data_IF_994285967464
#
_entry.id   IF_994285967464
#
_cell.length_a   1.000
_cell.length_b   1.000
_cell.length_c   1.000
_cell.angle_alpha   90.00
_cell.angle_beta   90.00
_cell.angle_gamma   90.00
#
_symmetry.space_group_name_H-M   'P 1'
#
loop_
_entity.id
_entity.type
_entity.pdbx_description
1 polymer ?
#
# COMPACT_ATOMS: atom_id res chain seq x y z
N UNK A 1 11.50 -76.68 28.38
CA UNK A 1 11.61 -76.04 27.24
C UNK A 1 10.91 -74.70 27.47
N UNK A 2 11.25 -73.85 27.99
CA UNK A 2 11.01 -72.56 27.99
C UNK A 2 11.82 -71.30 28.01
N UNK A 3 11.83 -70.58 26.81
CA UNK A 3 12.25 -69.49 25.90
C UNK A 3 11.87 -68.44 25.88
N UNK A 4 12.35 -67.03 27.25
CA UNK A 4 11.59 -66.38 27.58
C UNK A 4 12.74 -65.42 26.76
N UNK A 5 11.45 -64.75 25.98
CA UNK A 5 12.27 -64.07 24.84
C UNK A 5 12.29 -62.35 25.41
N UNK A 6 13.53 -62.36 25.94
CA UNK A 6 13.77 -60.86 26.16
C UNK A 6 13.48 -59.54 25.08
N UNK A 7 12.65 -58.49 25.11
CA UNK A 7 12.29 -57.28 23.76
C UNK A 7 13.18 -56.59 24.74
N UNK A 8 14.63 -56.00 24.07
CA UNK A 8 15.01 -54.60 24.45
C UNK A 8 14.73 -54.08 23.58
N UNK A 9 13.56 -52.91 24.26
CA UNK A 9 13.28 -51.32 23.84
C UNK A 9 14.43 -50.47 23.55
N UNK A 10 14.88 -50.18 22.53
CA UNK A 10 15.75 -49.45 22.20
C UNK A 10 15.31 -47.89 22.11
N UNK A 11 14.70 -47.28 23.45
CA UNK A 11 14.21 -45.67 23.32
C UNK A 11 15.53 -44.71 22.78
N UNK A 12 15.51 -44.72 21.99
CA UNK A 12 16.55 -43.53 20.80
C UNK A 12 16.05 -42.16 21.39
N UNK A 13 16.35 -40.92 22.72
CA UNK A 13 16.37 -39.91 22.55
C UNK A 13 17.10 -39.49 21.46
N UNK A 14 16.48 -39.15 20.38
CA UNK A 14 16.81 -38.02 19.44
C UNK A 14 16.93 -36.72 19.70
N UNK A 15 17.46 -36.18 20.57
CA UNK A 15 17.49 -34.72 20.78
C UNK A 15 17.79 -33.86 19.75
N UNK A 16 16.97 -33.55 19.28
CA UNK A 16 16.27 -32.54 18.47
C UNK A 16 17.11 -31.10 19.02
N UNK A 17 18.53 -30.79 18.58
CA UNK A 17 18.43 -29.13 19.08
C UNK A 17 17.58 -28.55 17.94
N UNK A 18 17.01 -28.01 18.60
CA UNK A 18 16.11 -26.99 17.29
C UNK A 18 17.52 -25.52 17.59
N UNK A 19 18.01 -25.18 16.50
CA UNK A 19 18.63 -24.09 16.19
C UNK A 19 17.41 -23.38 15.84
N UNK A 20 17.10 -22.34 16.96
CA UNK A 20 16.14 -21.49 16.54
C UNK A 20 17.32 -20.56 15.82
N UNK A 21 17.28 -20.26 14.86
CA UNK A 21 17.97 -19.32 13.68
C UNK A 21 16.73 -17.73 14.43
N UNK A 22 17.08 -17.17 15.13
CA UNK A 22 16.69 -15.74 15.56
C UNK A 22 16.96 -15.33 14.45
N UNK A 23 16.05 -15.28 12.84
CA UNK A 23 15.96 -14.21 12.22
C UNK A 23 15.44 -12.86 13.29
N UNK A 24 16.75 -12.14 13.99
CA UNK A 24 16.95 -10.84 13.67
C UNK A 24 16.66 -9.89 12.72
N UNK A 25 15.12 -9.48 12.90
CA UNK A 25 14.53 -8.69 11.76
C UNK A 25 15.86 -7.65 11.34
N UNK A 26 16.56 -8.10 10.30
CA UNK A 26 17.24 -7.39 9.52
C UNK A 26 16.72 -5.72 9.14
N UNK A 27 17.11 -5.11 9.50
CA UNK A 27 17.08 -3.69 9.13
C UNK A 27 17.13 -3.31 7.68
N UNK A 28 15.82 -3.41 6.76
CA UNK A 28 15.68 -3.45 5.59
C UNK A 28 17.25 -2.13 5.00
N UNK A 29 17.89 -1.23 5.48
CA UNK A 29 19.09 -0.62 5.58
C UNK A 29 19.96 -1.64 5.58
N UNK A 30 20.18 -3.07 5.98
CA UNK A 30 21.46 -3.45 6.52
C UNK A 30 22.08 -3.32 5.26
N UNK A 31 21.48 -3.82 4.00
CA UNK A 31 21.99 -4.42 2.23
C UNK A 31 22.95 -2.87 1.89
N UNK A 32 22.94 -1.74 2.60
CA UNK A 32 22.68 -0.44 2.02
C UNK A 32 24.44 -0.33 3.24
N UNK A 33 24.32 -1.00 4.11
CA UNK A 33 25.97 -0.90 5.42
C UNK A 33 26.99 -0.42 4.99
N UNK A 34 27.49 0.57 5.52
CA UNK A 34 28.90 1.21 4.92
C UNK A 34 29.17 1.40 3.48
N UNK A 35 27.68 1.53 2.84
CA UNK A 35 27.93 2.61 1.45
C UNK A 35 27.56 4.29 2.30
N UNK A 36 28.16 5.03 1.45
CA UNK A 36 28.30 6.68 2.02
C UNK A 36 27.52 7.80 0.83
N UNK A 37 27.68 6.87 -0.57
CA UNK A 37 27.12 7.25 -1.47
C UNK A 37 26.18 6.76 -2.42
N UNK A 38 25.01 6.87 -2.63
CA UNK A 38 24.14 6.27 -4.20
C UNK A 38 24.18 6.83 -5.16
N UNK A 39 23.97 6.08 -6.39
CA UNK A 39 24.62 6.56 -7.87
C UNK A 39 23.22 6.31 -9.05
N UNK A 40 22.99 6.88 -9.42
CA UNK A 40 21.82 7.31 -10.28
C UNK A 40 22.18 8.11 -11.68
N UNK A 41 22.62 7.10 -12.75
CA UNK A 41 22.62 6.79 -13.69
C UNK A 41 24.36 8.47 -13.75
N UNK A 42 25.33 7.63 -13.44
CA UNK A 42 26.16 8.49 -13.17
C UNK A 42 26.71 10.01 -12.11
N UNK A 43 25.45 10.19 -11.73
CA UNK A 43 25.17 11.18 -10.87
C UNK A 43 24.81 10.97 -9.28
N UNK A 44 25.59 11.37 -8.57
CA UNK A 44 25.45 11.30 -6.74
C UNK A 44 23.59 11.66 -6.29
N UNK A 45 22.74 10.30 -6.30
CA UNK A 45 21.42 10.67 -5.68
C UNK A 45 21.90 11.02 -4.33
N UNK A 46 20.45 12.54 -3.97
CA UNK A 46 20.86 12.56 -2.47
C UNK A 46 19.52 12.81 -2.00
N UNK A 47 19.65 12.50 -0.60
CA UNK A 47 18.61 12.61 0.56
C UNK A 47 17.53 13.57 -0.03
N UNK A 48 16.65 13.57 -0.24
CA UNK A 48 15.17 14.55 -0.51
C UNK A 48 15.45 14.69 -1.90
N UNK A 49 15.66 14.57 -2.61
CA UNK A 49 15.56 14.34 -4.50
C UNK A 49 14.59 13.25 -4.56
N UNK A 50 14.01 13.80 -5.07
CA UNK A 50 12.90 13.38 -5.56
C UNK A 50 13.16 12.92 -7.58
N UNK A 51 13.99 13.69 -8.04
CA UNK A 51 14.23 13.48 -9.74
C UNK A 51 15.23 14.20 -10.09
N UNK A 52 15.00 13.81 -11.53
CA UNK A 52 16.26 14.90 -12.29
C UNK A 52 15.45 15.31 -13.46
N UNK A 53 15.64 16.82 -13.69
CA UNK A 53 15.31 17.67 -14.80
C UNK A 53 16.51 17.89 -15.88
N UNK A 54 16.70 17.55 -16.98
CA UNK A 54 17.13 17.65 -17.92
C UNK A 54 16.58 19.14 -18.78
N UNK A 55 17.45 20.25 -19.15
CA UNK A 55 16.70 20.80 -19.78
C UNK A 55 17.44 20.68 -21.68
N UNK A 56 15.71 20.46 -21.94
CA UNK A 56 15.81 20.21 -23.55
C UNK A 56 16.32 21.48 -24.78
N UNK A 57 15.59 22.68 -23.97
CA UNK A 57 15.29 24.25 -24.81
C UNK A 57 15.96 24.76 -23.80
N UNK A 58 16.60 26.31 -24.26
CA UNK A 58 16.71 27.28 -23.33
C UNK A 58 15.59 27.56 -22.36
N UNK A 59 15.19 27.92 -21.26
CA UNK A 59 13.87 28.12 -19.98
C UNK A 59 14.64 28.71 -19.00
N UNK A 60 13.64 29.89 -18.65
CA UNK A 60 13.76 30.50 -17.10
C UNK A 60 13.33 29.90 -16.07
N UNK A 61 14.75 30.08 -15.05
CA UNK A 61 14.70 29.92 -13.78
C UNK A 61 14.04 31.12 -12.74
N UNK A 62 13.13 30.94 -12.13
CA UNK A 62 12.57 31.43 -10.80
C UNK A 62 12.58 31.81 -9.42
N UNK A 63 13.15 32.23 -8.81
CA UNK A 63 12.90 32.40 -7.87
C UNK A 63 11.18 32.63 -6.66
N UNK A 64 10.69 31.99 -6.09
CA UNK A 64 9.37 31.88 -5.04
C UNK A 64 9.40 32.16 -4.09
N UNK A 65 9.02 33.75 -3.38
CA UNK A 65 8.81 34.16 -2.68
C UNK A 65 7.35 34.38 -1.97
N UNK A 66 6.96 33.12 -1.25
CA UNK A 66 5.41 33.76 -1.33
C UNK A 66 4.73 33.33 -2.52
N UNK A 67 4.09 34.18 -3.24
CA UNK A 67 3.34 34.15 -4.31
C UNK A 67 4.24 34.72 -5.84
N UNK A 68 5.05 35.66 -4.89
CA UNK A 68 6.12 36.25 -5.99
C UNK A 68 7.11 35.68 -7.13
N UNK A 69 6.83 35.69 -8.20
CA UNK A 69 7.37 35.31 -9.20
C UNK A 69 8.61 35.98 -9.88
N UNK A 70 9.79 35.78 -9.16
CA UNK A 70 11.06 36.79 -9.81
C UNK A 70 11.87 35.58 -10.25
N UNK A 71 12.11 36.77 -12.05
CA UNK A 71 13.17 35.95 -12.73
C UNK A 71 14.56 35.72 -12.37
N UNK A 72 15.47 34.56 -12.37
CA UNK A 72 16.61 34.65 -11.87
C UNK A 72 17.89 34.37 -13.09
N UNK A 73 17.32 33.25 -13.90
CA UNK A 73 18.27 33.28 -14.83
C UNK A 73 18.08 32.88 -16.49
N UNK A 74 18.52 32.31 -17.52
CA UNK A 74 18.18 31.72 -18.37
C UNK A 74 18.99 30.22 -17.80
N UNK A 75 18.51 29.29 -18.16
CA UNK A 75 18.87 27.91 -18.10
C UNK A 75 19.35 27.74 -19.72
N UNK A 76 20.75 26.84 -19.54
CA UNK A 76 20.62 26.42 -21.21
C UNK A 76 20.43 24.97 -21.34
N UNK A 77 19.94 24.85 -22.60
CA UNK A 77 19.77 23.30 -23.27
C UNK A 77 21.19 22.74 -22.63
N UNK A 78 21.16 21.78 -22.33
CA UNK A 78 21.91 20.22 -22.04
C UNK A 78 22.10 20.15 -20.34
N UNK A 79 21.70 21.42 -19.27
CA UNK A 79 22.02 21.39 -18.20
C UNK A 79 21.06 20.39 -17.51
N UNK A 80 21.56 19.86 -16.21
CA UNK A 80 21.02 18.97 -15.42
C UNK A 80 20.70 19.18 -13.97
N UNK A 81 19.23 19.33 -13.34
CA UNK A 81 18.99 19.87 -12.36
C UNK A 81 18.58 18.75 -11.23
N UNK A 82 18.85 18.84 -9.74
CA UNK A 82 17.68 17.95 -8.91
C UNK A 82 16.71 18.39 -8.69
N UNK A 83 16.05 17.70 -8.70
CA UNK A 83 14.44 18.09 -8.26
C UNK A 83 14.00 17.36 -6.95
N UNK A 84 13.45 18.67 -6.44
CA UNK A 84 13.17 18.03 -4.57
C UNK A 84 11.68 18.03 -4.49
N UNK A 85 11.25 18.69 -5.23
CA UNK A 85 9.40 18.85 -5.38
C UNK A 85 8.79 19.09 -6.47
N UNK A 86 7.44 18.99 -6.31
CA UNK A 86 6.79 20.05 -7.85
C UNK A 86 6.02 20.83 -6.94
N UNK A 87 5.36 22.12 -7.77
CA UNK A 87 4.03 22.89 -7.67
C UNK A 87 3.26 22.62 -8.74
N UNK A 88 2.29 23.07 -8.39
CA UNK A 88 1.67 23.05 -9.89
C UNK A 88 2.61 23.80 -10.79
N UNK A 89 2.34 22.96 -11.94
CA UNK A 89 2.92 23.74 -13.21
C UNK A 89 4.74 23.94 -12.84
N UNK A 90 4.85 23.53 -12.22
CA UNK A 90 6.44 23.91 -11.79
C UNK A 90 7.46 22.48 -11.23
N UNK A 91 8.44 22.78 -11.21
CA UNK A 91 9.87 21.99 -10.93
C UNK A 91 10.62 22.89 -9.65
N UNK A 92 11.02 22.17 -8.52
CA UNK A 92 12.18 22.60 -7.31
C UNK A 92 13.39 22.19 -7.83
N UNK A 93 14.25 23.43 -8.17
CA UNK A 93 15.21 22.95 -8.08
C UNK A 93 16.33 22.74 -6.55
N UNK A 94 15.62 23.53 -5.58
CA UNK A 94 15.87 23.86 -4.32
C UNK A 94 16.33 24.77 -4.56
N UNK A 95 16.55 25.38 -3.01
CA UNK A 95 17.36 26.59 -2.76
C UNK A 95 15.61 27.80 -2.98
N UNK A 96 14.44 27.50 -3.05
CA UNK A 96 13.37 28.22 -3.64
C UNK A 96 13.60 28.75 -5.06
N UNK A 97 14.10 27.75 -5.84
CA UNK A 97 14.08 28.37 -7.57
C UNK A 97 13.39 27.22 -8.04
N UNK A 98 12.76 27.33 -8.83
CA UNK A 98 11.90 26.80 -9.77
C UNK A 98 11.88 26.81 -11.49
N UNK A 99 11.70 26.22 -12.15
CA UNK A 99 11.44 25.71 -13.58
C UNK A 99 10.05 25.34 -13.66
N UNK A 100 9.86 25.68 -15.00
CA UNK A 100 8.04 25.38 -15.46
C UNK A 100 8.54 24.23 -16.09
N UNK A 101 7.29 23.38 -15.52
CA UNK A 101 7.41 22.26 -16.06
C UNK A 101 6.32 21.87 -17.65
N UNK A 102 6.71 22.21 -18.84
CA UNK A 102 6.82 22.22 -20.12
C UNK A 102 7.68 21.54 -21.02
N UNK A 103 7.50 21.56 -22.29
CA UNK A 103 8.46 20.50 -23.51
C UNK A 103 10.05 21.29 -23.31
N UNK A 104 9.64 22.51 -22.96
CA UNK A 104 11.37 23.03 -22.43
C UNK A 104 12.77 21.86 -21.75
N UNK A 105 11.95 20.98 -20.63
CA UNK A 105 12.18 20.33 -20.02
C UNK A 105 12.31 18.75 -19.71
N UNK A 106 13.34 18.06 -19.78
CA UNK A 106 12.56 16.63 -19.46
C UNK A 106 12.96 16.29 -17.99
N UNK A 107 12.22 16.00 -17.52
CA UNK A 107 12.09 15.07 -15.93
C UNK A 107 12.14 13.29 -15.79
N UNK A 108 12.78 13.66 -15.29
CA UNK A 108 13.37 11.47 -14.71
C UNK A 108 13.24 11.45 -13.25
N UNK A 109 12.80 10.19 -12.52
CA UNK A 109 12.61 9.85 -11.85
C UNK A 109 13.85 8.51 -11.60
N UNK A 110 14.16 8.69 -10.13
CA UNK A 110 15.16 7.75 -9.85
C UNK A 110 14.03 6.26 -9.30
N UNK A 111 14.58 5.08 -9.61
CA UNK A 111 13.81 4.15 -8.81
C UNK A 111 13.69 4.23 -7.63
N UNK A 112 13.02 3.52 -6.58
CA UNK A 112 12.07 3.47 -5.59
C UNK A 112 13.25 2.79 -4.70
N UNK A 113 13.73 1.98 -5.24
CA UNK A 113 15.32 1.40 -4.44
C UNK A 113 16.30 1.88 -4.79
N UNK A 114 16.61 3.15 -5.32
CA UNK A 114 17.52 3.83 -5.14
C UNK A 114 17.36 5.23 -4.33
N UNK A 115 15.81 5.85 -3.97
CA UNK A 115 15.56 5.82 -3.28
C UNK A 115 15.55 5.92 -1.79
N UNK A 116 14.97 4.62 -1.52
CA UNK A 116 15.46 4.16 -0.24
C UNK A 116 17.14 3.44 0.39
N UNK A 117 17.74 3.33 -0.75
CA UNK A 117 19.13 3.30 -0.54
C UNK A 117 19.72 4.53 -0.22
N UNK A 118 19.40 5.71 -0.85
CA UNK A 118 20.12 7.36 -0.50
C UNK A 118 19.22 7.79 0.84
N UNK A 119 17.92 7.26 1.68
CA UNK A 119 17.54 7.38 2.46
C UNK A 119 18.19 6.47 3.81
N UNK A 120 18.29 5.30 3.60
CA UNK A 120 19.19 4.24 4.60
C UNK A 120 20.60 5.18 4.88
N UNK A 121 21.86 5.16 3.84
CA UNK A 121 22.65 5.75 4.09
C UNK A 121 22.92 7.15 4.72
N UNK A 122 21.56 7.83 4.76
CA UNK A 122 21.54 8.96 5.82
C UNK A 122 20.95 8.71 6.44
N UNK A 123 20.69 7.70 7.72
CA UNK A 123 20.47 6.79 8.60
C UNK A 123 18.95 7.10 8.88
N UNK A 124 18.00 7.67 7.56
CA UNK A 124 16.25 7.46 7.51
C UNK A 124 16.21 6.31 7.01
N UNK A 125 15.29 5.64 8.29
CA UNK A 125 14.87 4.33 7.82
C UNK A 125 13.57 4.94 6.40
N UNK A 126 13.81 4.47 5.54
CA UNK A 126 12.76 4.22 4.89
C UNK A 126 11.45 3.37 6.15
N UNK A 127 10.43 4.68 6.12
CA UNK A 127 9.05 3.39 7.05
C UNK A 127 8.96 2.37 7.32
N UNK A 128 9.51 1.72 7.93
CA UNK A 128 8.98 0.23 8.41
C UNK A 128 7.53 0.93 8.56
N UNK A 129 6.79 0.35 7.39
CA UNK A 129 5.33 0.80 7.73
C UNK A 129 4.74 0.00 8.67
N UNK A 130 4.18 0.98 9.51
CA UNK A 130 3.36 1.29 10.58
C UNK A 130 2.52 0.31 11.02
N UNK A 131 2.60 -1.23 11.11
CA UNK A 131 1.29 -1.93 11.44
C UNK A 131 0.52 -1.81 11.93
N UNK A 132 -0.35 -1.32 10.93
CA UNK A 132 -2.26 -0.99 11.75
C UNK A 132 -2.58 -1.76 11.46
N UNK A 133 -2.87 -2.64 12.44
CA UNK A 133 -4.05 -3.36 12.98
C UNK A 133 -5.91 -3.39 13.03
N UNK A 134 -6.17 -4.09 12.27
CA UNK A 134 -7.53 -3.78 11.82
C UNK A 134 -8.44 -5.16 12.29
N UNK A 135 -9.17 -5.15 13.45
CA UNK A 135 -9.70 -6.47 13.93
C UNK A 135 -10.41 -6.90 12.91
N UNK A 136 -10.77 -6.59 11.82
CA UNK A 136 -11.77 -7.15 10.55
C UNK A 136 -10.46 -7.88 9.86
N UNK A 137 -9.55 -7.62 9.64
CA UNK A 137 -8.35 -8.20 8.72
C UNK A 137 -7.71 -9.56 9.03
N UNK A 138 -8.34 -9.74 10.44
CA UNK A 138 -7.81 -10.95 11.40
C UNK A 138 -5.64 -10.75 11.40
N UNK A 139 -5.23 -11.97 11.28
CA UNK A 139 -3.89 -11.75 11.04
C UNK A 139 -3.14 -10.90 10.00
N UNK A 140 -3.85 -10.62 9.01
CA UNK A 140 -3.13 -9.59 7.61
C UNK A 140 -3.14 -8.24 8.56
N UNK A 141 -2.21 -7.33 8.66
CA UNK A 141 -2.26 -5.87 8.80
C UNK A 141 -1.66 -5.20 7.92
N UNK A 142 -2.30 -3.68 7.61
CA UNK A 142 -2.02 -2.93 6.75
C UNK A 142 -0.29 -2.58 7.07
N UNK A 143 0.40 -2.66 6.50
CA UNK A 143 1.58 -1.76 6.21
C UNK A 143 2.36 -3.67 6.45
N UNK A 144 2.09 -4.79 6.34
CA UNK A 144 2.76 -5.96 6.17
C UNK A 144 3.32 -6.22 4.69
N UNK A 145 4.58 -6.58 4.73
CA UNK A 145 5.29 -6.81 3.18
C UNK A 145 4.36 -7.87 2.71
N UNK A 146 4.49 -8.37 1.11
CA UNK A 146 3.81 -9.01 0.02
C UNK A 146 4.11 -10.59 0.19
N UNK A 147 5.02 -10.52 0.60
CA UNK A 147 5.60 -11.96 1.24
C UNK A 147 4.78 -12.15 2.86
N UNK A 148 5.04 -11.65 4.07
CA UNK A 148 4.36 -11.51 5.03
C UNK A 148 2.86 -11.72 4.52
N UNK A 149 1.78 -11.29 3.54
CA UNK A 149 0.79 -11.19 3.41
C UNK A 149 -0.22 -12.64 3.09
N UNK A 150 1.48 -12.97 2.09
CA UNK A 150 1.26 -14.66 1.49
C UNK A 150 1.46 -15.78 2.67
N UNK A 151 1.92 -15.67 3.81
CA UNK A 151 2.04 -16.04 4.64
C UNK A 151 1.05 -16.23 6.17
N UNK A 152 0.85 -15.10 5.72
CA UNK A 152 -0.78 -15.12 6.70
C UNK A 152 -2.07 -15.10 6.06
N UNK A 153 -2.28 -14.91 4.73
CA UNK A 153 -3.51 -14.96 4.19
C UNK A 153 -4.11 -16.60 3.62
N UNK A 154 -5.14 -16.90 4.45
CA UNK A 154 -6.29 -17.86 3.82
C UNK A 154 -6.83 -17.77 2.35
N UNK A 155 -7.37 -18.61 2.35
CA UNK A 155 -7.91 -19.01 0.60
C UNK A 155 -6.45 -18.86 -0.52
N UNK A 156 -7.12 -19.20 -1.78
CA UNK A 156 -6.66 -19.68 -2.95
C UNK A 156 -5.62 -18.03 -3.46
N UNK A 157 -4.46 -18.61 -3.58
CA UNK A 157 -3.82 -17.43 -4.27
C UNK A 157 -4.50 -17.25 -6.09
N UNK A 158 -4.40 -16.68 -6.31
CA UNK A 158 -5.43 -16.56 -7.63
C UNK A 158 -4.37 -15.15 -8.84
N UNK A 159 -4.06 -14.20 -8.70
CA UNK A 159 -3.19 -13.55 -9.02
C UNK A 159 -2.14 -12.75 -8.17
N UNK A 160 -0.55 -12.86 -8.65
CA UNK A 160 0.41 -11.89 -8.36
C UNK A 160 0.84 -11.02 -9.63
N UNK A 161 0.99 -9.27 -8.87
CA UNK A 161 1.25 -8.52 -10.08
C UNK A 161 2.56 -7.69 -8.97
N UNK A 162 3.04 -6.96 -9.84
CA UNK A 162 3.77 -6.09 -9.05
C UNK A 162 3.41 -5.02 -7.52
N UNK A 163 2.14 -4.76 -7.84
CA UNK A 163 0.98 -3.85 -6.52
C UNK A 163 0.29 -4.08 -6.22
N UNK A 164 -0.04 -5.82 -6.27
CA UNK A 164 -1.11 -6.79 -5.79
C UNK A 164 -1.11 -8.31 -5.64
N UNK A 165 -1.61 -8.27 -4.84
CA UNK A 165 -2.19 -9.98 -4.54
C UNK A 165 -3.68 -10.11 -4.72
N UNK A 166 -4.50 -11.14 -5.09
CA UNK A 166 -5.48 -11.41 -5.56
C UNK A 166 -5.91 -12.97 -4.72
N UNK A 167 -6.63 -12.94 -3.83
CA UNK A 167 -7.25 -14.36 -3.06
C UNK A 167 -8.60 -15.12 -3.78
N UNK A 168 -8.86 -15.65 -4.00
CA UNK A 168 -10.30 -16.62 -3.52
C UNK A 168 -10.53 -17.05 -2.29
N UNK A 169 -11.96 -17.48 -2.57
CA UNK A 169 -12.32 -18.21 -1.00
C UNK A 169 -11.67 -17.70 0.45
N UNK A 170 -11.43 -16.39 0.59
CA UNK A 170 -10.88 -15.69 1.88
C UNK A 170 -12.75 -16.07 2.43
N UNK A 171 -12.26 -16.20 4.09
CA UNK A 171 -13.30 -15.82 4.91
C UNK A 171 -13.12 -14.70 5.50
N UNK A 172 -13.91 -13.85 5.65
CA UNK A 172 -13.79 -12.42 6.34
C UNK A 172 -15.63 -11.76 6.81
N UNK A 173 -15.66 -12.23 8.51
CA UNK A 173 -16.53 -11.42 8.67
C UNK A 173 -17.94 -12.50 8.81
N UNK A 174 -17.04 -14.06 8.03
CA UNK A 174 -18.27 -15.15 8.23
C UNK A 174 -17.81 -14.97 6.44
N UNK A 175 -18.23 -14.33 5.67
CA UNK A 175 -18.23 -14.47 4.39
C UNK A 175 -17.00 -14.98 3.99
N UNK A 176 -17.77 -15.75 2.84
CA UNK A 176 -16.32 -16.15 1.51
C UNK A 176 -16.27 -15.09 0.64
N UNK A 177 -15.02 -14.68 0.34
CA UNK A 177 -15.37 -14.13 -0.93
C UNK A 177 -13.58 -13.68 -1.47
N UNK A 178 -13.83 -12.50 -2.64
CA UNK A 178 -12.76 -12.07 -3.08
C UNK A 178 -11.93 -11.65 -2.88
N UNK A 179 -10.42 -11.23 -2.22
CA UNK A 179 -9.64 -10.40 -1.40
C UNK A 179 -8.56 -9.90 -2.58
N UNK A 180 -8.48 -8.34 -2.63
CA UNK A 180 -7.24 -7.43 -2.76
C UNK A 180 -6.47 -7.15 -2.36
N UNK A 181 -5.21 -7.27 -2.26
CA UNK A 181 -4.17 -6.76 -0.93
C UNK A 181 -3.52 -5.72 -2.16
N UNK A 182 -3.39 -4.78 -1.67
CA UNK A 182 -2.19 -3.43 -2.32
C UNK A 182 -1.46 -2.85 -1.97
N UNK A 183 -0.41 -3.13 -2.46
CA UNK A 183 0.54 -2.83 -2.24
C UNK A 183 1.57 -1.46 -2.77
N UNK A 184 1.59 -0.51 -2.07
CA UNK A 184 2.88 0.63 -2.07
C UNK A 184 4.02 0.25 -1.43
N UNK A 185 5.65 0.56 -2.04
CA UNK A 185 6.68 0.03 -2.05
C UNK A 185 7.10 -1.18 -0.96
N UNK A 186 6.35 -2.03 -1.30
CA UNK A 186 6.21 -3.22 -0.51
C UNK A 186 5.56 -3.47 0.61
N UNK A 187 4.71 -2.69 1.12
CA UNK A 187 3.87 -2.34 2.44
C UNK A 187 2.74 -2.44 1.83
N UNK A 188 1.28 -2.92 2.68
CA UNK A 188 0.12 -3.27 2.15
C UNK A 188 -0.73 -1.94 2.94
N UNK A 189 -1.27 -1.41 1.72
CA UNK A 189 -1.87 0.09 1.86
C UNK A 189 -3.69 0.25 1.99
N UNK A 190 -4.17 -0.57 1.16
CA UNK A 190 -4.97 -1.15 1.46
C UNK A 190 -5.92 -2.76 1.22
N UNK A 191 -6.68 -2.78 2.06
CA UNK A 191 -7.48 -4.10 1.06
C UNK A 191 -8.73 -4.20 1.05
N UNK A 192 -9.14 -4.88 -0.60
CA UNK A 192 -10.74 -4.65 -1.01
C UNK A 192 -11.28 -6.24 -0.43
N UNK A 193 -12.14 -6.33 0.24
CA UNK A 193 -12.94 -7.78 0.54
C UNK A 193 -13.85 -7.53 -0.80
N UNK A 194 -14.51 -8.39 -1.96
CA UNK A 194 -15.61 -8.49 -2.21
C UNK A 194 -16.45 -9.75 -1.96
N UNK A 195 -17.50 -9.46 -1.15
CA UNK A 195 -18.22 -11.06 -0.92
C UNK A 195 -19.20 -11.41 -2.41
N UNK A 196 -19.04 -12.65 -2.75
CA UNK A 196 -20.00 -13.12 -3.75
C UNK A 196 -21.60 -12.98 -2.94
N UNK A 197 -22.25 -12.34 -2.99
CA UNK A 197 -23.47 -11.75 -2.86
C UNK A 197 -25.17 -12.80 -3.69
N UNK A 198 -24.64 -12.45 -4.79
CA UNK A 198 -25.83 -12.84 -5.81
C UNK A 198 -25.02 -13.40 -6.93
N UNK A 199 -26.41 -14.16 -7.33
CA UNK A 199 -25.78 -14.43 -9.06
C UNK A 199 -26.67 -13.86 -9.96
N UNK A 200 -28.21 -13.09 -9.47
CA UNK A 200 -29.11 -11.89 -10.56
C UNK A 200 -28.90 -10.98 -9.85
N UNK A 201 -28.77 -9.88 -10.40
CA UNK A 201 -28.83 -8.80 -10.19
C UNK A 201 -30.16 -7.85 -9.55
N UNK A 202 -30.91 -8.53 -9.41
CA UNK A 202 -32.08 -8.14 -9.62
C UNK A 202 -32.75 -8.12 -7.72
N UNK A 203 -32.30 -8.64 -7.03
CA UNK A 203 -32.82 -8.98 -5.39
C UNK A 203 -32.02 -7.91 -4.15
N UNK A 204 -32.54 -6.55 -4.79
CA UNK A 204 -32.10 -5.72 -4.26
C UNK A 204 -32.24 -5.17 -1.98
N UNK A 205 -33.16 -6.24 -1.92
CA UNK A 205 -33.47 -6.67 -0.96
C UNK A 205 -32.18 -7.51 0.16
N UNK A 206 -31.80 -8.98 -0.83
CA UNK A 206 -30.67 -9.14 -0.11
C UNK A 206 -29.09 -8.42 -0.36
N UNK A 207 -29.13 -7.38 -1.34
CA UNK A 207 -28.20 -6.66 -0.93
C UNK A 207 -28.13 -5.59 0.02
N UNK A 208 -29.26 -4.81 0.33
CA UNK A 208 -29.42 -4.48 1.29
C UNK A 208 -29.53 -5.22 2.91
N UNK A 209 -30.14 -6.71 2.65
CA UNK A 209 -29.69 -7.35 3.84
C UNK A 209 -28.11 -7.64 3.82
N UNK A 210 -27.65 -7.94 3.19
CA UNK A 210 -26.08 -7.93 3.32
C UNK A 210 -25.10 -6.43 4.07
N UNK A 211 -25.94 -5.51 3.71
CA UNK A 211 -25.32 -4.18 4.03
C UNK A 211 -25.71 -3.80 5.39
N UNK A 212 -26.66 -4.20 5.80
CA UNK A 212 -27.46 -4.23 7.30
C UNK A 212 -26.33 -5.11 8.56
N UNK A 213 -26.34 -6.34 7.60
CA UNK A 213 -25.74 -7.34 8.52
C UNK A 213 -24.15 -7.24 8.48
N UNK A 214 -23.28 -6.66 7.40
CA UNK A 214 -22.27 -5.95 7.76
C UNK A 214 -21.85 -5.03 8.63
N UNK A 215 -22.69 -4.40 7.94
CA UNK A 215 -22.93 -2.60 9.16
C UNK A 215 -22.72 -2.91 10.59
N UNK A 216 -23.54 -3.83 10.91
CA UNK A 216 -23.72 -4.42 12.60
C UNK A 216 -22.88 -5.39 12.95
N UNK A 217 -21.71 -5.90 11.98
CA UNK A 217 -20.41 -6.64 12.10
C UNK A 217 -19.20 -5.86 12.55
N UNK A 218 -19.33 -4.74 11.85
CA UNK A 218 -18.50 -3.58 11.68
C UNK A 218 -18.18 -2.25 13.46
N UNK A 219 -19.78 -2.07 13.50
CA UNK A 219 -20.00 -1.11 14.43
C UNK A 219 -19.17 -1.45 15.81
N UNK A 220 -19.20 -2.82 16.47
CA UNK A 220 -18.52 -3.23 17.63
C UNK A 220 -16.87 -2.83 17.71
N UNK A 221 -16.65 -2.83 16.54
CA UNK A 221 -14.90 -2.25 16.23
C UNK A 221 -14.87 -0.99 16.04
N UNK A 222 -15.92 -0.04 15.66
CA UNK A 222 -15.45 1.41 14.92
C UNK A 222 -16.47 2.21 15.57
N UNK A 223 -17.24 1.91 16.08
CA UNK A 223 -18.62 2.35 16.55
C UNK A 223 -19.39 3.17 15.80
N UNK A 224 -20.18 4.63 15.31
CA UNK A 224 -20.81 4.85 14.33
C UNK A 224 -19.96 5.53 13.39
N UNK A 225 -19.99 4.98 12.09
CA UNK A 225 -19.44 5.90 10.83
C UNK A 225 -19.75 7.39 11.05
N UNK A 226 -19.20 8.16 9.95
CA UNK A 226 -18.55 9.30 9.96
C UNK A 226 -19.67 9.74 8.48
N UNK A 227 -19.60 8.65 7.86
CA UNK A 227 -21.18 8.76 7.18
C UNK A 227 -21.80 7.90 7.04
N UNK A 228 -22.90 7.66 6.32
CA UNK A 228 -24.08 6.62 6.56
C UNK A 228 -24.55 6.92 5.59
N UNK A 229 -24.95 6.37 4.25
CA UNK A 229 -26.02 6.33 3.71
C UNK A 229 -26.80 5.32 3.44
N UNK A 230 -28.02 5.28 3.40
CA UNK A 230 -29.26 4.02 3.48
C UNK A 230 -30.08 3.92 2.63
N UNK A 231 -29.77 4.87 1.76
CA UNK A 231 -31.01 5.30 0.56
C UNK A 231 -30.81 5.03 -0.73
N UNK A 232 -31.32 3.87 -1.54
CA UNK A 232 -30.36 4.03 -3.34
C UNK A 232 -31.02 5.10 -4.14
N UNK A 233 -31.87 6.17 -3.53
CA UNK A 233 -32.02 6.96 -4.20
C UNK A 233 -32.07 8.22 -4.55
N UNK A 234 -30.22 7.86 -4.62
CA UNK A 234 -29.66 9.65 -4.66
C UNK A 234 -28.38 10.17 -5.10
N UNK A 235 -27.18 8.63 -5.73
CA UNK A 235 -26.55 9.40 -6.17
C UNK A 235 -26.06 8.74 -7.75
N UNK A 236 -24.93 10.34 -8.20
CA UNK A 236 -23.78 10.69 -9.09
C UNK A 236 -23.65 9.33 -10.05
N UNK A 237 -24.48 7.86 -10.11
CA UNK A 237 -23.08 7.07 -10.53
C UNK A 237 -24.12 5.54 -10.26
N UNK A 238 -25.30 5.55 -9.79
CA UNK A 238 -25.92 4.46 -9.69
C UNK A 238 -26.91 4.01 -8.49
N UNK A 239 -26.96 2.95 -7.67
CA UNK A 239 -27.76 3.24 -6.55
C UNK A 239 -26.90 1.97 -5.84
N UNK A 240 -26.23 2.90 -4.43
CA UNK A 240 -25.56 2.62 -3.35
C UNK A 240 -25.99 2.87 -2.27
N UNK A 241 -25.45 2.02 -1.39
CA UNK A 241 -25.60 1.85 0.26
C UNK A 241 -24.15 2.07 0.68
N UNK A 242 -23.83 3.00 1.71
CA UNK A 242 -22.62 3.30 2.35
C UNK A 242 -22.30 3.30 3.25
N UNK A 243 -21.23 3.02 4.00
CA UNK A 243 -20.95 3.46 5.59
C UNK A 243 -19.44 3.51 5.19
N UNK A 244 -19.20 5.07 6.00
CA UNK A 244 -17.64 5.05 5.94
C UNK A 244 -17.27 5.47 7.61
N UNK A 245 -16.10 4.71 7.86
CA UNK A 245 -15.44 5.15 9.38
C UNK A 245 -14.02 5.90 9.29
N UNK A 246 -13.51 6.80 9.96
CA UNK A 246 -12.12 7.13 9.63
C UNK A 246 -11.36 6.82 11.24
N UNK A 247 -10.39 6.30 11.59
CA UNK A 247 -9.74 6.50 12.44
C UNK A 247 -8.14 6.89 12.62
N UNK A 248 -7.62 7.23 13.55
CA UNK A 248 -6.44 7.51 13.46
C UNK A 248 -5.06 6.98 12.47
N UNK A 249 -5.45 5.61 12.59
CA UNK A 249 -4.38 5.08 11.72
C UNK A 249 -5.20 4.49 10.14
N UNK A 250 -6.48 4.19 10.17
CA UNK A 250 -7.13 4.04 8.59
C UNK A 250 -8.29 4.30 8.22
N UNK A 251 -9.04 3.97 7.25
CA UNK A 251 -10.01 4.45 6.94
C UNK A 251 -10.78 2.75 6.97
N UNK A 252 -12.59 3.19 6.61
CA UNK A 252 -13.00 1.69 6.76
C UNK A 252 -13.86 2.48 5.77
N UNK A 253 -14.68 1.51 4.57
CA UNK A 253 -15.53 1.67 3.76
C UNK A 253 -16.26 0.32 3.50
N UNK A 254 -17.49 0.29 4.02
CA UNK A 254 -18.37 -0.67 3.64
C UNK A 254 -19.21 -0.02 2.14
N UNK A 255 -19.68 -0.76 1.62
CA UNK A 255 -20.08 -0.89 0.28
C UNK A 255 -20.74 -1.59 -0.37
N UNK A 256 -22.12 -0.98 -0.49
CA UNK A 256 -22.78 -1.87 -1.96
C UNK A 256 -23.32 -0.71 -3.29
N UNK A 257 -23.20 -1.51 -4.44
CA UNK A 257 -23.70 -0.50 -5.32
C UNK A 257 -24.43 -1.61 -6.21
N UNK A 258 -25.28 -1.36 -6.99
CA UNK A 258 -25.54 -1.67 -8.22
C UNK A 258 -24.83 -0.69 -9.32
N UNK A 259 -24.25 -1.20 -10.01
CA UNK A 259 -23.77 -0.69 -11.29
C UNK A 259 -24.48 0.12 -12.70
N UNK A 260 -24.69 0.62 -13.47
CA UNK A 260 -25.01 0.70 -14.80
C UNK A 260 -25.52 0.00 -15.92
N UNK A 261 -24.14 -1.14 -15.91
CA UNK A 261 -24.11 -2.86 -16.28
C UNK A 261 -24.90 -3.09 -15.85
N UNK A 262 -25.58 -3.25 -14.45
CA UNK A 262 -26.38 -4.10 -13.87
C UNK A 262 -25.46 -4.99 -12.62
N UNK A 263 -24.21 -5.33 -12.85
CA UNK A 263 -22.91 -5.78 -11.88
C UNK A 263 -23.69 -5.48 -10.43
N UNK A 264 -23.69 -6.16 -9.59
CA UNK A 264 -23.68 -6.01 -8.11
C UNK A 264 -22.76 -6.48 -7.62
N UNK A 265 -22.00 -5.44 -6.78
CA UNK A 265 -21.49 -5.64 -5.89
C UNK A 265 -21.05 -5.00 -4.50
N UNK A 266 -20.86 -5.99 -3.37
CA UNK A 266 -20.84 -5.76 -1.95
C UNK A 266 -19.85 -6.34 -1.46
N UNK A 267 -18.69 -4.93 -0.25
CA UNK A 267 -17.84 -5.19 -0.40
C UNK A 267 -16.89 -4.29 1.24
N UNK A 268 -15.49 -4.60 1.47
CA UNK A 268 -14.95 -3.66 2.20
C UNK A 268 -13.83 -3.35 1.68
N UNK A 269 -13.60 -1.70 1.80
CA UNK A 269 -12.15 -1.48 1.61
C UNK A 269 -11.78 -0.88 2.94
N UNK A 270 -10.26 -1.50 3.54
CA UNK A 270 -10.21 -1.12 4.46
C UNK A 270 -8.37 -0.21 4.19
N UNK A 271 -8.01 1.42 3.92
CA UNK A 271 -7.17 1.34 3.84
C UNK A 271 -6.30 2.51 4.85
N UNK A 272 -5.14 2.76 4.75
CA UNK A 272 -4.11 3.67 5.92
C UNK A 272 -4.64 5.01 5.31
N UNK A 273 -4.89 5.74 6.54
CA UNK A 273 -5.08 7.35 6.44
C UNK A 273 -3.42 7.97 5.51
N UNK A 274 -4.54 9.00 4.65
CA UNK A 274 -3.41 9.40 3.58
C UNK A 274 -2.95 10.89 4.52
#
# INVERSE_FOLDING_TARGET
MKKLLVVMLFLGLFTFTGTSETEASSSPCSKYSGQSRIWWDGAELKLGQIGRLTIVKNTSLFKLEGEKRTFERTLKAGESYRIYAFKPGMLSVGGGFYVDRNEKVKYETPSKTKLDAVACINGKHPSQSKKIYSPILGKVTLGMSKQQVKEQSSGILSEETSDRLVYQNVNILGYTGMVIYVFENNALVAVNVYHDIMESVDDLNLLEAYFVTMYEKIIPYYGDPVSLDTDWLNDTGGYNLSAYWITNDHNTLLTVQVTYDYDTYGGLRISITE
#
